data_IF_140554720851
#
_entry.id   IF_140554720851
#
_cell.length_a   1.000
_cell.length_b   1.000
_cell.length_c   1.000
_cell.angle_alpha   90.00
_cell.angle_beta   90.00
_cell.angle_gamma   90.00
#
_symmetry.space_group_name_H-M   'P 1'
#
loop_
_entity.id
_entity.type
_entity.pdbx_description
1 polymer ?
#
# COMPACT_ATOMS: atom_id res chain seq x y z
N UNK A 1 -16.34 0.41 -21.42
CA UNK A 1 -15.65 1.29 -20.87
C UNK A 1 -15.80 2.12 -20.45
N UNK A 2 -15.26 2.30 -19.04
CA UNK A 2 -16.21 3.72 -17.90
C UNK A 2 -15.35 4.53 -18.22
N UNK A 3 -15.80 5.77 -18.00
CA UNK A 3 -15.48 6.65 -18.71
C UNK A 3 -15.53 7.92 -17.10
N UNK A 4 -16.11 8.01 -16.44
CA UNK A 4 -16.57 8.24 -15.25
C UNK A 4 -16.76 7.56 -14.42
N UNK A 5 -16.58 6.96 -13.05
CA UNK A 5 -17.06 6.73 -11.89
C UNK A 5 -17.00 6.70 -10.93
N UNK A 6 -17.92 7.36 -9.57
CA UNK A 6 -17.82 7.75 -8.81
C UNK A 6 -17.50 6.80 -7.10
N UNK A 7 -16.40 6.59 -6.46
CA UNK A 7 -16.42 5.26 -5.37
C UNK A 7 -16.59 6.78 -3.95
N UNK A 8 -17.52 6.83 -3.03
CA UNK A 8 -17.31 7.26 -2.01
C UNK A 8 -16.74 6.25 -0.69
N UNK A 9 -15.69 6.87 -0.39
CA UNK A 9 -14.74 6.38 0.88
C UNK A 9 -15.00 7.64 2.08
N UNK A 10 -15.76 7.07 2.83
CA UNK A 10 -16.13 7.74 4.13
C UNK A 10 -17.09 9.41 3.48
N UNK A 11 -16.44 10.21 3.53
CA UNK A 11 -16.72 11.34 3.45
C UNK A 11 -16.37 11.92 2.11
N UNK A 12 -15.19 10.80 1.28
CA UNK A 12 -14.44 11.57 0.57
C UNK A 12 -15.17 10.45 -0.35
N UNK A 13 -15.26 11.47 -2.34
CA UNK A 13 -15.09 10.76 -3.35
C UNK A 13 -14.23 10.77 -4.17
N UNK A 14 -13.82 9.39 -4.36
CA UNK A 14 -12.84 9.19 -5.63
C UNK A 14 -13.40 9.02 -6.95
N UNK A 15 -12.58 9.78 -7.54
CA UNK A 15 -12.87 9.58 -9.17
C UNK A 15 -12.47 8.09 -9.87
N UNK A 16 -12.77 7.37 -10.50
CA UNK A 16 -12.16 6.25 -11.44
C UNK A 16 -12.71 5.92 -12.63
N UNK A 17 -11.87 5.68 -13.18
CA UNK A 17 -12.18 5.79 -15.02
C UNK A 17 -11.43 4.30 -15.55
N UNK A 18 -11.72 3.97 -16.50
CA UNK A 18 -10.43 3.09 -17.48
C UNK A 18 -9.56 3.70 -17.76
N UNK A 19 -8.66 2.70 -17.58
CA UNK A 19 -6.83 3.17 -18.02
C UNK A 19 -7.17 2.67 -19.58
N UNK A 20 -6.98 3.93 -20.86
CA UNK A 20 -6.64 3.65 -22.29
C UNK A 20 -5.70 2.16 -22.12
N UNK A 21 -5.88 1.55 -23.01
CA UNK A 21 -4.39 0.48 -23.87
C UNK A 21 -3.23 1.18 -23.50
N UNK A 22 -3.26 2.31 -24.69
CA UNK A 22 -2.26 3.05 -25.03
C UNK A 22 -1.69 3.68 -23.68
N UNK A 23 -2.04 3.72 -22.17
CA UNK A 23 -1.53 4.31 -21.40
C UNK A 23 -0.58 3.31 -20.45
N UNK A 24 0.76 4.16 -19.84
CA UNK A 24 1.26 3.06 -19.16
C UNK A 24 0.24 2.70 -17.96
N UNK A 25 0.80 0.88 -17.66
CA UNK A 25 0.02 0.47 -16.19
C UNK A 25 0.82 1.11 -14.89
N UNK A 26 0.16 1.94 -13.99
CA UNK A 26 0.61 2.36 -12.88
C UNK A 26 -0.49 2.40 -11.86
N UNK A 27 -0.43 2.18 -10.66
CA UNK A 27 -1.05 1.62 -9.57
C UNK A 27 -1.04 3.12 -9.07
N UNK A 28 -2.46 3.39 -8.57
CA UNK A 28 -2.87 4.65 -7.85
C UNK A 28 -2.17 4.21 -6.29
N UNK A 29 -1.92 5.17 -5.84
CA UNK A 29 -1.33 5.68 -4.11
C UNK A 29 -1.82 6.23 -3.68
N UNK A 30 -3.20 5.20 -2.72
CA UNK A 30 -4.13 6.11 -2.12
C UNK A 30 -4.03 5.84 -0.56
N UNK A 31 -4.24 7.10 0.24
CA UNK A 31 -4.20 6.64 1.82
C UNK A 31 -5.76 7.24 2.63
N UNK A 32 -5.93 6.16 3.32
CA UNK A 32 -6.97 6.03 3.90
C UNK A 32 -6.83 6.55 5.43
N UNK A 33 -7.74 6.97 6.17
CA UNK A 33 -8.00 7.14 7.42
C UNK A 33 -9.22 6.23 8.24
N UNK A 34 -9.16 5.11 8.55
CA UNK A 34 -9.77 4.24 9.23
C UNK A 34 -10.10 3.81 11.01
N UNK A 35 -11.51 3.59 11.43
CA UNK A 35 -11.29 3.74 12.88
C UNK A 35 -10.21 2.60 13.25
N UNK A 36 -10.42 1.47 12.33
CA UNK A 36 -9.49 0.19 13.03
C UNK A 36 -8.37 -0.31 11.75
N UNK A 37 -7.09 0.01 11.49
CA UNK A 37 -6.74 0.12 10.34
C UNK A 37 -6.57 -1.19 10.19
N UNK A 38 -6.25 -2.83 11.45
CA UNK A 38 -6.16 -4.08 11.63
C UNK A 38 -7.31 -5.02 10.71
N UNK A 39 -8.51 -4.29 10.94
CA UNK A 39 -9.68 -4.76 10.42
C UNK A 39 -9.89 -4.53 9.22
N UNK A 40 -9.52 -3.86 9.11
CA UNK A 40 -10.05 -2.80 7.48
C UNK A 40 -9.28 -3.74 6.48
N UNK A 41 -7.62 -3.89 7.03
CA UNK A 41 -6.78 -4.72 6.57
C UNK A 41 -7.37 -5.81 5.87
N UNK A 42 -7.42 -6.24 7.49
CA UNK A 42 -8.09 -8.65 6.99
C UNK A 42 -9.64 -7.97 6.39
N UNK A 43 -10.65 -7.01 6.20
CA UNK A 43 -11.71 -6.94 5.65
C UNK A 43 -11.13 -6.79 3.90
N UNK A 44 -10.42 -5.61 4.09
CA UNK A 44 -9.97 -6.00 2.60
C UNK A 44 -8.99 -7.08 1.92
N UNK A 45 -8.13 -7.89 2.80
CA UNK A 45 -8.30 -9.59 2.46
C UNK A 45 -8.90 -10.62 1.99
N UNK A 46 -10.44 -10.30 2.75
CA UNK A 46 -10.97 -11.04 2.64
C UNK A 46 -11.84 -10.90 0.99
N UNK A 47 -11.92 -9.34 0.56
CA UNK A 47 -12.35 -8.91 -0.07
C UNK A 47 -10.96 -9.37 -1.65
N UNK A 48 -10.34 -9.74 -1.20
CA UNK A 48 -9.26 -10.08 -2.71
C UNK A 48 -8.11 -9.66 -2.71
N UNK A 49 -7.87 -8.17 -1.91
CA UNK A 49 -7.03 -7.71 -1.71
C UNK A 49 -5.70 -8.52 -1.48
N UNK A 50 -4.39 -7.98 -1.70
CA UNK A 50 -2.97 -8.77 -1.32
C UNK A 50 -2.32 -7.43 -0.46
N UNK A 51 -1.82 -8.17 1.07
CA UNK A 51 -0.97 -7.72 2.05
C UNK A 51 0.06 -6.84 0.97
N UNK A 52 0.88 -5.89 1.12
CA UNK A 52 2.03 -4.97 0.47
C UNK A 52 3.09 -5.06 2.08
N UNK A 53 2.83 -4.56 2.91
CA UNK A 53 3.01 -3.93 4.07
C UNK A 53 2.38 -4.30 5.31
N UNK A 54 2.57 -4.93 6.24
CA UNK A 54 2.26 -5.45 7.63
C UNK A 54 1.67 -4.14 8.37
N UNK A 55 0.63 -4.53 9.03
CA UNK A 55 0.54 -3.53 9.76
C UNK A 55 1.25 -3.09 10.88
N UNK A 56 1.82 -2.07 11.48
CA UNK A 56 2.88 -1.75 12.43
C UNK A 56 2.56 -0.05 12.90
N UNK A 57 2.64 0.62 13.89
CA UNK A 57 2.85 1.51 14.59
C UNK A 57 4.18 2.47 14.54
N UNK A 58 3.71 3.57 13.71
CA UNK A 58 5.15 4.58 13.30
C UNK A 58 5.24 5.53 14.82
N UNK A 59 6.57 6.27 14.14
CA UNK A 59 6.57 7.33 15.19
C UNK A 59 5.67 8.09 15.22
N UNK A 60 4.91 8.64 13.90
CA UNK A 60 3.90 9.44 14.47
C UNK A 60 2.71 9.24 14.79
N UNK A 61 2.50 8.44 15.55
CA UNK A 61 1.65 7.39 16.27
C UNK A 61 -0.04 6.81 15.57
N UNK A 62 0.66 6.45 14.40
CA UNK A 62 -0.49 5.79 13.36
C UNK A 62 0.18 4.42 13.08
N UNK A 63 -0.92 3.55 13.19
CA UNK A 63 -0.90 2.30 12.87
C UNK A 63 -1.99 1.91 11.96
N UNK A 64 -0.80 1.22 10.89
CA UNK A 64 -1.13 1.04 9.67
C UNK A 64 -0.54 0.13 9.12
N UNK A 65 -0.59 -0.48 7.74
CA UNK A 65 -0.25 -1.13 6.52
C UNK A 65 -0.71 -0.71 5.07
N UNK A 66 -0.09 -1.24 3.84
CA UNK A 66 -0.48 -1.21 3.11
C UNK A 66 -1.15 -2.67 2.15
N UNK A 67 -1.82 -2.59 1.57
CA UNK A 67 -2.43 -3.42 0.54
C UNK A 67 -2.84 -3.10 -1.13
N UNK A 68 -2.96 -4.29 -1.53
CA UNK A 68 -3.22 -4.11 -3.09
C UNK A 68 -4.05 -4.89 -3.37
N UNK A 69 -5.15 -3.82 -3.62
CA UNK A 69 -6.56 -4.16 -4.41
C UNK A 69 -6.46 -5.19 -5.90
N UNK A 70 -7.85 -6.19 -5.66
CA UNK A 70 -7.76 -7.02 -6.87
C UNK A 70 -7.68 -5.77 -8.54
N UNK A 71 -7.45 -4.40 -8.40
CA UNK A 71 -7.72 -3.91 -9.56
C UNK A 71 -6.42 -3.38 -9.82
N UNK A 72 -5.41 -3.71 -8.57
CA UNK A 72 -3.91 -3.01 -8.73
C UNK A 72 -3.26 -1.81 -7.80
N UNK A 73 -4.61 -1.07 -7.04
CA UNK A 73 -4.31 -0.23 -6.64
C UNK A 73 -3.73 -0.32 -5.37
N UNK A 74 -2.88 0.57 -4.39
CA UNK A 74 -1.84 0.18 -3.73
C UNK A 74 -3.01 1.40 -2.63
N UNK A 75 -3.62 0.81 -1.34
CA UNK A 75 -4.03 1.80 -0.41
C UNK A 75 -3.18 1.40 0.60
N UNK A 76 -3.16 2.57 1.10
CA UNK A 76 -2.09 2.86 2.84
C UNK A 76 -3.48 3.07 3.86
N UNK A 77 -3.50 1.95 4.52
CA UNK A 77 -4.93 2.21 5.42
C UNK A 77 -4.07 2.58 6.91
N UNK A 78 -4.63 3.46 7.51
CA UNK A 78 -3.92 4.03 8.93
C UNK A 78 -5.15 4.11 9.95
N UNK A 79 -4.97 4.11 11.58
CA UNK A 79 -5.38 4.41 12.10
C UNK A 79 -4.39 5.42 13.04
N UNK A 80 -5.45 6.56 13.52
CA UNK A 80 -4.48 7.64 14.25
C UNK A 80 -4.26 7.38 15.65
N UNK A 81 -2.97 6.65 16.27
CA UNK A 81 -3.86 5.91 17.82
C UNK A 81 -2.86 6.67 18.79
N UNK A 82 -2.08 7.35 18.21
CA UNK A 82 -1.73 8.51 19.20
C UNK A 82 -1.17 9.90 18.81
N UNK A 83 -1.97 11.05 19.31
CA UNK A 83 -1.33 12.61 18.95
C UNK A 83 -0.07 12.66 19.51
N UNK A 84 1.40 12.29 18.60
CA UNK A 84 2.58 12.69 19.38
C UNK A 84 2.95 13.93 19.01
N UNK A 85 3.50 14.68 19.40
CA UNK A 85 4.40 16.08 19.66
C UNK A 85 5.71 15.50 18.69
N UNK A 86 5.67 16.73 18.38
CA UNK A 86 7.12 17.14 17.35
C UNK A 86 8.39 16.58 17.80
N UNK A 87 8.94 17.38 19.04
CA UNK A 87 9.76 16.56 19.61
C UNK A 87 9.82 14.69 20.51
N UNK A 88 8.67 14.62 20.57
CA UNK A 88 9.03 13.00 20.54
C UNK A 88 8.97 12.68 19.43
N UNK A 89 8.44 12.84 18.24
CA UNK A 89 8.75 12.13 16.95
C UNK A 89 10.03 12.18 16.34
N UNK A 90 10.59 13.11 17.05
CA UNK A 90 12.00 13.65 16.41
C UNK A 90 12.71 12.15 17.54
N UNK A 91 12.54 12.13 18.75
CA UNK A 91 13.39 11.55 19.65
C UNK A 91 12.85 9.73 18.88
N UNK A 92 11.81 9.32 18.89
CA UNK A 92 11.34 8.21 18.42
C UNK A 92 12.17 7.65 17.06
N UNK A 93 12.50 8.52 16.06
CA UNK A 93 13.47 8.50 14.96
C UNK A 93 14.45 7.63 14.89
N UNK A 94 15.37 7.92 16.19
CA UNK A 94 16.28 7.74 16.33
C UNK A 94 16.46 6.20 17.60
N UNK A 95 15.10 5.69 17.70
CA UNK A 95 14.68 4.24 18.51
C UNK A 95 15.03 3.64 17.39
N UNK A 96 15.87 2.32 17.42
CA UNK A 96 16.02 1.51 16.69
C UNK A 96 14.97 0.87 16.28
N UNK A 97 14.05 0.20 17.18
CA UNK A 97 12.73 0.03 16.51
C UNK A 97 11.84 0.32 16.04
N UNK A 98 11.39 2.15 15.57
CA UNK A 98 10.76 2.78 14.61
C UNK A 98 11.55 2.89 13.66
N UNK A 99 12.86 3.16 13.82
CA UNK A 99 13.75 3.47 12.45
C UNK A 99 13.64 2.00 11.97
N UNK A 100 13.73 0.53 12.52
CA UNK A 100 13.52 -0.54 11.63
C UNK A 100 12.42 -0.79 11.40
N UNK A 101 11.22 -0.16 11.77
CA UNK A 101 9.39 -0.12 11.13
C UNK A 101 9.55 0.62 9.84
N UNK A 102 10.43 1.92 10.01
CA UNK A 102 9.81 3.02 8.69
C UNK A 102 10.94 2.31 7.53
N UNK A 103 11.91 1.48 7.90
CA UNK A 103 12.69 0.89 6.83
C UNK A 103 11.58 -0.01 6.08
N UNK A 104 11.41 -1.04 6.86
CA UNK A 104 10.35 -2.29 6.02
C UNK A 104 9.27 -2.01 5.52
N UNK A 105 8.49 -0.45 6.27
CA UNK A 105 7.66 0.15 5.14
C UNK A 105 7.99 0.88 4.10
N UNK A 106 9.27 1.23 3.72
CA UNK A 106 10.03 2.09 2.29
C UNK A 106 10.34 0.67 2.00
N UNK A 107 10.84 -0.48 2.50
CA UNK A 107 11.50 -1.85 1.23
C UNK A 107 10.52 -2.25 1.02
N UNK A 108 8.72 -2.54 1.75
CA UNK A 108 8.50 -3.42 1.06
C UNK A 108 7.61 -2.53 -0.09
N UNK A 109 7.16 -1.48 -0.19
CA UNK A 109 6.99 -0.05 -1.34
C UNK A 109 7.67 -0.75 -2.07
N UNK A 110 9.19 -0.51 -2.17
CA UNK A 110 10.10 -0.28 -2.88
C UNK A 110 9.77 -2.01 -3.67
N UNK A 111 9.91 -2.49 -3.39
CA UNK A 111 10.13 -4.32 -3.85
C UNK A 111 8.37 -4.09 -4.49
N UNK A 112 7.34 -3.69 -4.19
CA UNK A 112 5.86 -3.78 -4.58
C UNK A 112 6.28 -3.26 -6.33
N UNK A 113 6.46 -1.56 -6.17
CA UNK A 113 6.53 -1.07 -7.64
C UNK A 113 7.44 -1.56 -8.42
N UNK A 114 8.71 -1.77 -7.53
CA UNK A 114 9.20 -2.50 -8.68
C UNK A 114 9.51 -3.97 -9.21
N UNK A 115 8.56 -4.68 -8.55
CA UNK A 115 8.27 -6.05 -9.39
C UNK A 115 9.15 -7.04 -8.65
N UNK A 116 9.76 -6.46 -7.76
CA UNK A 116 11.13 -7.92 -6.90
C UNK A 116 10.09 -8.19 -6.47
N UNK A 117 9.19 -8.34 -5.90
CA UNK A 117 7.74 -9.52 -4.78
C UNK A 117 7.69 -10.64 -5.72
N UNK A 118 7.34 -10.22 -7.30
CA UNK A 118 7.53 -11.33 -7.82
C UNK A 118 7.94 -12.42 -7.86
N UNK A 119 9.28 -11.72 -8.15
CA UNK A 119 10.66 -12.66 -8.12
C UNK A 119 10.93 -13.63 -6.95
N UNK A 120 10.40 -13.20 -5.60
CA UNK A 120 10.54 -13.82 -4.67
C UNK A 120 9.65 -14.90 -4.27
N UNK A 121 8.46 -14.70 -4.85
CA UNK A 121 7.64 -15.56 -4.70
C UNK A 121 7.52 -16.74 -5.59
N UNK A 122 8.61 -16.84 -6.18
CA UNK A 122 8.94 -17.87 -7.50
C UNK A 122 7.18 -18.06 -8.21
N UNK A 123 6.96 -16.85 -8.89
CA UNK A 123 6.15 -16.93 -9.66
C UNK A 123 7.17 -17.05 -11.04
N UNK A 124 6.65 -18.24 -11.72
CA UNK A 124 7.55 -18.52 -13.34
C UNK A 124 7.71 -17.29 -14.24
N UNK A 125 8.88 -16.85 -14.20
CA UNK A 125 9.56 -15.63 -15.04
C UNK A 125 9.32 -16.09 -16.35
N UNK A 126 8.35 -15.17 -17.15
CA UNK A 126 8.20 -15.88 -17.99
C UNK A 126 9.14 -15.66 -19.39
N UNK A 127 9.63 -16.61 -20.53
CA UNK A 127 10.27 -16.86 -21.04
C UNK A 127 11.29 -15.47 -21.35
N UNK A 128 12.53 -15.75 -21.09
CA UNK A 128 13.27 -14.38 -21.89
C UNK A 128 13.32 -14.09 -22.93
N UNK A 129 13.29 -12.58 -23.61
CA UNK A 129 13.45 -12.52 -24.88
C UNK A 129 13.70 -13.22 -25.76
N UNK A 130 15.15 -13.80 -25.69
CA UNK A 130 16.10 -14.19 -26.30
C UNK A 130 15.85 -15.74 -26.58
N UNK A 131 14.53 -16.23 -25.79
CA UNK A 131 13.96 -17.67 -26.49
C UNK A 131 13.01 -17.10 -27.20
N UNK A 132 12.54 -16.49 -27.64
CA UNK A 132 11.26 -15.91 -28.47
C UNK A 132 11.88 -15.54 -30.29
N UNK A 133 13.07 -15.87 -30.52
CA UNK A 133 13.48 -16.30 -31.59
C UNK A 133 13.81 -17.52 -32.80
#
# INVERSE_FOLDING_TARGET
TIGHGEIKVGDTVVLAFDRRPEWPDMPSLLRVFVPDADQAMANAVAAGARVVTQASTSAFGQRGGRVRDPFGNIWWVVTQVELVPDAVMWQRFQEPGYAAQMRVAQETLDAELSGQQHRRSGAPVGPSPDQLK
#
